data_IF_286353009662
#
_entry.id   IF_286353009662
#
_cell.length_a   1.000
_cell.length_b   1.000
_cell.length_c   1.000
_cell.angle_alpha   90.00
_cell.angle_beta   90.00
_cell.angle_gamma   90.00
#
_symmetry.space_group_name_H-M   'P 1'
#
loop_
_entity.id
_entity.type
_entity.pdbx_description
1 polymer ?
#
# COMPACT_ATOMS: atom_id res chain seq x y z
N UNK A 1 52.32 22.50 -6.64
CA UNK A 1 51.37 21.60 -7.64
C UNK A 1 50.39 20.24 -6.39
N UNK A 2 49.16 20.90 -6.31
CA UNK A 2 48.09 19.82 -6.20
C UNK A 2 47.00 19.65 -7.23
N UNK A 3 47.14 18.69 -7.61
CA UNK A 3 46.28 18.14 -8.95
C UNK A 3 44.62 18.06 -8.43
N UNK A 4 43.77 18.50 -8.54
CA UNK A 4 42.39 18.51 -8.43
C UNK A 4 41.61 17.26 -8.43
N UNK A 5 41.76 16.18 -7.22
CA UNK A 5 40.56 15.04 -7.24
C UNK A 5 39.58 15.16 -7.42
N UNK A 6 38.91 13.97 -8.53
CA UNK A 6 37.68 14.03 -9.19
C UNK A 6 36.96 13.63 -7.72
N UNK A 7 35.78 14.95 -8.17
CA UNK A 7 34.34 15.01 -7.29
C UNK A 7 33.31 14.22 -7.66
N UNK A 8 33.46 13.93 -8.41
CA UNK A 8 31.84 12.47 -9.57
C UNK A 8 32.36 11.44 -8.75
N UNK A 9 33.17 10.95 -8.80
CA UNK A 9 33.00 9.44 -8.08
C UNK A 9 32.56 9.45 -6.90
N UNK A 10 32.91 10.36 -5.96
CA UNK A 10 32.17 10.74 -4.19
C UNK A 10 30.79 10.87 -4.32
N UNK A 11 30.35 11.67 -5.30
CA UNK A 11 28.62 12.06 -5.52
C UNK A 11 28.35 10.58 -5.93
N UNK A 12 29.05 9.87 -7.02
CA UNK A 12 28.18 8.24 -7.26
C UNK A 12 28.44 7.51 -6.12
N UNK A 13 29.18 7.48 -5.57
CA UNK A 13 29.83 6.82 -3.84
C UNK A 13 28.56 7.06 -2.93
N UNK A 14 28.26 8.23 -2.51
CA UNK A 14 27.70 8.94 -1.99
C UNK A 14 26.50 8.25 -2.37
N UNK A 15 25.62 8.44 -3.49
CA UNK A 15 24.40 8.01 -3.62
C UNK A 15 23.81 6.61 -3.29
N UNK A 16 25.03 5.62 -3.78
CA UNK A 16 25.11 4.35 -2.98
C UNK A 16 24.74 3.92 -1.51
N UNK A 17 25.83 4.51 -0.57
CA UNK A 17 25.43 4.57 0.54
C UNK A 17 24.52 4.90 1.04
N UNK A 18 24.25 6.57 0.33
CA UNK A 18 22.94 6.87 1.64
C UNK A 18 21.62 6.12 0.77
N UNK A 19 22.20 5.74 -0.24
CA UNK A 19 20.37 4.65 -0.85
C UNK A 19 20.12 3.34 -0.16
N UNK A 20 21.25 2.75 -0.17
CA UNK A 20 21.65 1.82 0.30
C UNK A 20 20.96 1.59 2.42
N UNK A 21 21.82 3.05 2.96
CA UNK A 21 21.36 3.02 4.07
C UNK A 21 20.42 3.52 4.37
N UNK A 22 19.47 4.02 3.24
CA UNK A 22 17.66 4.40 3.61
C UNK A 22 16.73 3.15 3.61
N UNK A 23 17.19 2.61 2.13
CA UNK A 23 16.66 1.17 2.31
C UNK A 23 16.53 0.11 3.04
N UNK A 24 17.77 -0.08 3.58
CA UNK A 24 18.20 -0.94 4.51
C UNK A 24 17.67 -0.18 6.30
N UNK A 25 17.28 0.72 6.10
CA UNK A 25 16.77 1.35 7.65
C UNK A 25 15.10 1.44 7.14
N UNK A 26 14.61 1.36 5.82
CA UNK A 26 13.01 1.71 5.15
C UNK A 26 12.65 0.08 5.53
N UNK A 27 13.34 -0.91 5.10
CA UNK A 27 13.02 -2.12 5.23
C UNK A 27 13.28 -3.10 6.75
N UNK A 28 14.45 -2.18 7.55
CA UNK A 28 13.92 -2.68 8.94
C UNK A 28 13.35 -1.89 9.60
N UNK A 29 12.72 -0.76 9.22
CA UNK A 29 11.60 -0.01 9.72
C UNK A 29 10.53 -0.78 9.89
N UNK A 30 10.10 -1.51 8.72
CA UNK A 30 8.71 -2.24 8.02
C UNK A 30 9.56 -3.67 8.75
N UNK A 31 10.13 -4.20 8.66
CA UNK A 31 10.53 -5.18 9.57
C UNK A 31 10.43 -5.69 10.66
N UNK A 32 10.57 -4.36 11.64
CA UNK A 32 11.12 -3.76 13.03
C UNK A 32 9.17 -3.83 13.41
N UNK A 33 8.54 -2.97 12.41
CA UNK A 33 7.15 -3.01 13.15
C UNK A 33 6.41 -4.50 12.90
N UNK A 34 7.25 -5.52 12.42
CA UNK A 34 6.63 -7.17 12.46
C UNK A 34 7.44 -7.73 13.06
N UNK A 35 8.46 -7.06 14.48
CA UNK A 35 8.95 -7.74 15.84
C UNK A 35 8.32 -7.44 16.93
N UNK A 36 7.63 -6.07 17.24
CA UNK A 36 7.36 -5.50 18.30
C UNK A 36 6.42 -6.18 19.19
N UNK A 37 5.41 -7.26 18.56
CA UNK A 37 3.96 -7.54 18.45
C UNK A 37 3.99 -9.03 18.29
N UNK A 38 4.61 -9.98 19.06
CA UNK A 38 4.62 -11.32 19.04
C UNK A 38 3.61 -11.56 20.18
N UNK A 39 2.12 -11.36 19.22
CA UNK A 39 1.13 -12.07 19.57
C UNK A 39 1.40 -13.58 18.97
N UNK A 40 0.61 -14.27 19.24
CA UNK A 40 0.78 -15.72 18.50
C UNK A 40 -0.50 -15.76 17.52
N UNK A 41 0.23 -15.46 15.86
CA UNK A 41 -1.38 -15.45 14.57
C UNK A 41 -0.73 -17.37 14.28
N UNK A 42 -1.95 -17.60 15.06
CA UNK A 42 -2.20 -19.09 14.40
C UNK A 42 -2.02 -19.60 13.05
N UNK A 43 -2.18 -21.05 12.93
CA UNK A 43 -1.42 -21.40 11.40
C UNK A 43 -2.77 -21.44 10.93
N UNK A 44 -3.54 -20.83 10.52
CA UNK A 44 -4.68 -21.20 9.58
C UNK A 44 -4.77 -22.11 8.29
N UNK A 45 -3.95 -21.84 8.14
CA UNK A 45 -2.95 -23.30 6.58
C UNK A 45 -2.95 -24.42 6.97
N UNK A 46 -2.75 -24.85 8.46
CA UNK A 46 -2.90 -26.31 8.71
C UNK A 46 -4.17 -27.22 9.44
N UNK A 47 -5.43 -26.04 9.23
CA UNK A 47 -6.90 -26.76 9.16
C UNK A 47 -7.44 -26.99 7.81
N UNK A 48 -6.72 -26.56 6.79
CA UNK A 48 -7.81 -26.45 5.00
C UNK A 48 -6.97 -27.70 4.49
N UNK A 49 -5.98 -28.24 5.57
CA UNK A 49 -5.41 -29.62 4.65
C UNK A 49 -6.42 -31.18 4.96
N UNK A 50 -7.32 -31.04 5.62
CA UNK A 50 -7.51 -32.47 6.12
C UNK A 50 -8.68 -32.97 5.06
N UNK A 51 -9.28 -32.75 4.16
CA UNK A 51 -10.07 -33.19 3.08
C UNK A 51 -9.86 -33.16 1.85
N UNK A 52 -9.20 -33.79 1.17
CA UNK A 52 -9.27 -34.49 -0.47
C UNK A 52 -8.34 -35.39 -0.37
N UNK A 53 -8.41 -36.56 -0.81
CA UNK A 53 -7.44 -37.26 -0.97
C UNK A 53 -7.66 -38.21 -2.76
N UNK A 54 -7.12 -37.96 -3.63
CA UNK A 54 -6.95 -38.94 -4.60
C UNK A 54 -5.72 -38.25 -6.12
N UNK A 55 -4.96 -38.97 -5.74
CA UNK A 55 -4.01 -39.51 -7.05
C UNK A 55 -3.09 -38.31 -7.85
N UNK A 56 -1.96 -38.40 -8.27
CA UNK A 56 -1.33 -37.54 -9.12
C UNK A 56 -0.62 -38.09 -10.80
N UNK A 57 -0.68 -37.10 -11.12
CA UNK A 57 0.25 -37.58 -12.78
C UNK A 57 1.44 -36.99 -13.13
N UNK A 58 2.46 -38.03 -13.46
CA UNK A 58 3.87 -38.33 -13.79
C UNK A 58 4.49 -36.93 -14.09
N UNK A 59 6.27 -37.19 -13.88
CA UNK A 59 7.05 -36.13 -14.18
C UNK A 59 7.58 -36.53 -15.60
N UNK A 60 7.92 -35.30 -16.43
CA UNK A 60 9.02 -35.82 -17.45
C UNK A 60 10.30 -35.22 -16.93
N UNK A 61 11.59 -35.74 -17.58
CA UNK A 61 13.04 -36.07 -17.42
C UNK A 61 13.77 -34.77 -18.03
N UNK A 62 14.74 -34.48 -17.25
CA UNK A 62 15.48 -33.15 -17.54
C UNK A 62 16.99 -34.06 -18.20
N UNK A 63 17.37 -34.44 -19.25
CA UNK A 63 18.91 -35.04 -19.74
C UNK A 63 19.09 -34.49 -21.61
N UNK A 64 20.02 -34.42 -21.99
CA UNK A 64 21.87 -34.68 -21.48
C UNK A 64 22.22 -33.52 -22.69
N UNK A 65 23.55 -32.98 -22.20
CA UNK A 65 24.62 -33.50 -22.94
C UNK A 65 25.96 -32.47 -22.54
N UNK A 66 27.10 -33.11 -22.74
CA UNK A 66 27.99 -32.08 -22.10
C UNK A 66 29.22 -31.68 -22.91
N UNK A 67 30.11 -30.85 -22.40
CA UNK A 67 31.39 -29.92 -22.84
C UNK A 67 32.56 -31.10 -23.86
N UNK A 68 32.91 -30.67 -24.58
CA UNK A 68 34.76 -30.63 -24.25
C UNK A 68 35.22 -29.84 -25.64
N UNK A 69 36.50 -29.27 -25.47
CA UNK A 69 37.54 -28.15 -25.90
C UNK A 69 37.78 -28.85 -27.34
N UNK A 70 38.47 -27.71 -28.36
CA UNK A 70 39.78 -27.55 -28.51
C UNK A 70 39.67 -25.79 -29.01
N UNK A 71 41.10 -25.74 -29.59
CA UNK A 71 41.55 -24.61 -29.97
C UNK A 71 42.23 -24.45 -31.41
N UNK A 72 42.35 -23.20 -31.99
CA UNK A 72 42.69 -22.25 -32.95
C UNK A 72 43.31 -23.59 -33.72
N UNK A 73 43.96 -23.12 -35.11
CA UNK A 73 44.53 -21.69 -35.81
C UNK A 73 44.45 -20.82 -36.92
N UNK A 74 45.18 -20.03 -37.06
CA UNK A 74 45.48 -19.12 -38.31
C UNK A 74 45.79 -19.61 -39.69
N UNK A 75 45.82 -18.58 -40.99
CA UNK A 75 44.98 -17.54 -41.44
C UNK A 75 45.54 -17.56 -43.26
N UNK A 76 44.60 -16.33 -43.59
CA UNK A 76 45.04 -15.86 -44.95
C UNK A 76 43.96 -16.55 -46.03
N UNK A 77 44.04 -15.92 -47.68
CA UNK A 77 42.97 -14.80 -48.00
C UNK A 77 42.49 -15.37 -48.92
N UNK A 78 41.69 -14.32 -50.06
CA UNK A 78 41.02 -13.15 -49.84
C UNK A 78 39.35 -13.48 -49.95
N UNK A 79 38.61 -12.72 -51.55
CA UNK A 79 38.77 -11.22 -51.77
C UNK A 79 37.94 -10.60 -50.50
N UNK A 80 37.98 -9.13 -50.86
CA UNK A 80 38.08 -8.05 -52.00
C UNK A 80 36.23 -7.49 -52.65
N UNK A 81 35.70 -6.88 -52.27
CA UNK A 81 35.48 -5.79 -52.90
C UNK A 81 35.06 -4.65 -52.24
N UNK A 82 35.10 -3.23 -52.57
CA UNK A 82 35.05 -2.03 -52.31
C UNK A 82 32.90 -1.29 -51.78
N UNK A 83 32.88 -0.57 -51.25
CA UNK A 83 32.94 0.72 -51.48
C UNK A 83 33.03 1.48 -50.24
N UNK A 84 33.16 3.15 -50.19
CA UNK A 84 33.15 4.12 -48.85
C UNK A 84 32.71 5.47 -49.69
N UNK A 85 31.65 5.64 -49.26
CA UNK A 85 31.41 7.35 -49.14
C UNK A 85 31.59 7.95 -50.74
N UNK A 86 31.52 9.61 -50.83
CA UNK A 86 31.51 10.48 -49.61
C UNK A 86 30.47 11.66 -50.13
N UNK A 87 30.67 12.92 -49.93
CA UNK A 87 30.92 14.03 -50.42
C UNK A 87 31.87 15.40 -49.45
N UNK A 88 32.80 15.65 -49.98
CA UNK A 88 33.83 16.72 -49.81
C UNK A 88 35.36 16.51 -49.92
N UNK A 89 35.82 17.30 -50.64
CA UNK A 89 35.40 18.41 -51.85
C UNK A 89 36.83 18.05 -53.11
N UNK A 90 36.41 19.22 -54.22
CA UNK A 90 37.23 19.75 -55.44
C UNK A 90 38.82 19.40 -55.46
N UNK A 91 39.56 19.21 -56.70
CA UNK A 91 38.71 19.21 -57.60
C UNK A 91 39.63 18.56 -58.77
N UNK A 92 39.52 17.24 -59.37
CA UNK A 92 39.46 17.29 -61.21
C UNK A 92 38.91 17.02 -62.20
N UNK A 93 38.06 17.01 -63.56
CA UNK A 93 37.84 16.53 -64.79
C UNK A 93 37.27 15.19 -64.77
N UNK A 94 36.47 14.93 -65.62
CA UNK A 94 35.86 13.43 -66.16
C UNK A 94 34.74 13.13 -66.30
N UNK A 95 33.70 13.28 -66.57
CA UNK A 95 32.06 12.92 -66.99
C UNK A 95 31.38 11.77 -66.61
N UNK A 96 30.68 11.57 -66.32
CA UNK A 96 29.55 10.48 -66.06
C UNK A 96 28.11 10.72 -64.85
N UNK A 97 27.36 10.55 -65.01
CA UNK A 97 26.20 10.87 -64.20
C UNK A 97 25.73 9.14 -63.17
N UNK A 98 26.20 9.58 -61.91
CA UNK A 98 25.86 8.67 -61.11
C UNK A 98 24.39 8.89 -60.36
N UNK A 99 23.67 7.34 -60.78
CA UNK A 99 22.12 7.80 -60.37
C UNK A 99 22.13 7.14 -58.85
N UNK A 100 21.74 8.41 -58.52
CA UNK A 100 20.91 8.02 -56.75
C UNK A 100 19.99 7.16 -56.43
N UNK A 101 20.06 5.94 -55.92
CA UNK A 101 18.90 5.17 -55.44
C UNK A 101 18.74 5.55 -54.26
N UNK A 102 17.16 5.99 -53.89
CA UNK A 102 16.65 6.79 -53.11
C UNK A 102 16.89 5.09 -51.90
N UNK A 103 17.28 5.68 -50.63
CA UNK A 103 17.23 4.99 -49.83
C UNK A 103 15.66 4.62 -49.12
N UNK A 104 15.29 3.58 -48.68
CA UNK A 104 14.10 3.18 -48.28
C UNK A 104 14.31 3.48 -46.99
N UNK A 105 13.40 4.76 -46.86
CA UNK A 105 13.30 5.12 -45.25
C UNK A 105 12.34 4.16 -44.25
N UNK A 106 13.49 3.46 -43.31
CA UNK A 106 12.28 2.56 -42.67
C UNK A 106 11.10 3.34 -41.97
N UNK A 107 9.93 2.98 -41.64
CA UNK A 107 9.16 3.69 -40.97
C UNK A 107 9.03 4.08 -39.59
N UNK A 108 10.13 3.49 -38.76
CA UNK A 108 10.98 4.09 -37.99
C UNK A 108 11.28 5.43 -38.01
N UNK A 109 12.28 5.76 -38.95
CA UNK A 109 13.01 6.56 -39.11
C UNK A 109 12.31 7.96 -39.51
N UNK A 110 10.48 7.63 -40.59
CA UNK A 110 10.15 8.56 -40.87
C UNK A 110 9.14 9.32 -39.13
N UNK A 111 8.84 7.94 -38.68
CA UNK A 111 8.25 8.40 -37.35
C UNK A 111 9.13 9.41 -36.33
N UNK A 112 10.36 9.39 -36.13
CA UNK A 112 11.24 9.80 -35.70
C UNK A 112 11.85 11.33 -35.82
N UNK A 113 12.09 11.33 -37.40
CA UNK A 113 12.07 12.81 -37.76
C UNK A 113 10.25 13.60 -37.89
N UNK A 114 9.22 13.06 -38.36
CA UNK A 114 7.65 13.74 -37.67
C UNK A 114 8.10 13.92 -36.05
N UNK A 115 7.99 12.92 -35.04
CA UNK A 115 8.12 13.82 -33.60
C UNK A 115 9.30 14.98 -33.65
N UNK A 116 10.49 14.52 -34.27
CA UNK A 116 11.78 15.98 -33.37
C UNK A 116 11.08 17.50 -34.27
N UNK A 117 10.24 16.88 -36.02
CA UNK A 117 9.46 18.67 -36.19
C UNK A 117 8.86 18.42 -35.22
N UNK A 118 8.16 18.01 -34.80
CA UNK A 118 6.91 18.44 -33.64
C UNK A 118 7.10 19.46 -32.23
N UNK A 119 8.07 18.70 -32.02
CA UNK A 119 9.29 18.55 -30.60
C UNK A 119 9.67 19.49 -30.75
N UNK A 120 10.29 20.34 -31.79
CA UNK A 120 11.02 21.79 -32.28
C UNK A 120 10.08 22.38 -32.62
N UNK A 121 8.86 22.15 -33.20
CA UNK A 121 7.75 23.52 -33.48
C UNK A 121 7.09 24.25 -31.98
N UNK A 122 7.32 22.89 -30.93
CA UNK A 122 6.66 23.17 -29.43
C UNK A 122 7.60 23.57 -28.87
N UNK A 123 9.08 23.87 -28.90
CA UNK A 123 9.79 23.82 -28.51
C UNK A 123 10.53 25.58 -29.01
N UNK A 124 9.91 25.90 -30.21
CA UNK A 124 9.96 27.11 -30.94
C UNK A 124 8.93 28.21 -29.96
N UNK A 125 7.69 28.00 -30.12
CA UNK A 125 6.00 28.12 -29.53
C UNK A 125 6.59 28.54 -28.07
N UNK A 126 7.15 27.76 -27.58
CA UNK A 126 7.37 28.13 -25.85
C UNK A 126 8.28 29.26 -25.64
N UNK A 127 9.28 29.01 -26.66
CA UNK A 127 10.46 29.78 -26.41
C UNK A 127 10.37 31.50 -27.05
N UNK A 128 9.20 31.42 -27.89
CA UNK A 128 8.77 32.97 -27.85
C UNK A 128 7.61 33.45 -26.92
N UNK A 129 7.09 32.78 -26.20
CA UNK A 129 5.78 32.94 -25.12
C UNK A 129 5.88 32.22 -24.04
N UNK A 130 7.07 32.17 -23.16
CA UNK A 130 7.67 31.72 -22.04
C UNK A 130 6.47 31.58 -20.73
N UNK A 131 6.47 33.15 -20.44
CA UNK A 131 5.37 33.49 -19.56
C UNK A 131 4.28 33.08 -19.47
N UNK A 132 3.64 32.57 -20.79
CA UNK A 132 1.70 31.97 -21.13
C UNK A 132 2.11 30.89 -20.94
N UNK A 133 3.53 29.75 -20.40
CA UNK A 133 3.37 28.33 -20.51
C UNK A 133 4.20 27.99 -19.52
N UNK A 134 4.30 29.05 -18.58
CA UNK A 134 4.65 28.73 -16.68
C UNK A 134 3.34 29.01 -16.59
N UNK A 135 2.28 30.37 -16.44
CA UNK A 135 1.30 30.78 -15.73
C UNK A 135 0.33 29.72 -16.02
N UNK A 136 0.01 29.70 -17.35
CA UNK A 136 -0.99 28.74 -17.57
C UNK A 136 -1.03 27.61 -17.03
N UNK A 137 0.08 26.37 -16.54
CA UNK A 137 -0.18 25.18 -15.99
C UNK A 137 -0.23 25.28 -14.63
N UNK A 138 -0.11 26.84 -14.18
CA UNK A 138 0.03 27.27 -12.45
C UNK A 138 -1.07 27.37 -11.88
N UNK A 139 -2.29 28.38 -12.89
CA UNK A 139 -3.65 28.29 -12.93
C UNK A 139 -4.15 26.99 -13.12
N UNK A 140 -4.32 25.94 -13.95
CA UNK A 140 -4.73 25.26 -13.89
C UNK A 140 -4.29 24.26 -12.80
N UNK A 141 -3.08 24.24 -12.38
CA UNK A 141 -3.20 23.25 -11.19
C UNK A 141 -3.58 24.02 -10.01
N UNK A 142 -4.07 24.97 -10.09
CA UNK A 142 -4.64 25.66 -8.87
C UNK A 142 -6.22 25.73 -9.15
N UNK A 143 -6.80 25.11 -10.13
CA UNK A 143 -8.20 25.43 -10.41
C UNK A 143 -8.51 23.79 -9.86
N UNK A 144 -7.41 22.89 -10.50
CA UNK A 144 -7.50 21.55 -10.30
C UNK A 144 -7.32 21.15 -8.67
N UNK A 145 -6.43 21.96 -7.84
CA UNK A 145 -6.59 21.86 -6.48
C UNK A 145 -8.16 22.30 -5.74
N UNK A 146 -8.71 22.98 -6.31
CA UNK A 146 -10.01 23.82 -6.06
C UNK A 146 -10.86 22.38 -5.81
N UNK A 147 -10.68 21.11 -6.12
CA UNK A 147 -11.33 19.90 -5.98
C UNK A 147 -11.28 19.00 -4.98
N UNK A 148 -10.06 19.42 -3.97
CA UNK A 148 -10.08 19.68 -2.71
C UNK A 148 -11.42 19.76 -1.84
N UNK A 149 -12.10 20.60 -1.85
CA UNK A 149 -13.54 21.21 -1.57
C UNK A 149 -14.31 19.86 -1.33
N UNK A 150 -14.09 18.94 -2.11
CA UNK A 150 -14.96 17.49 -1.97
C UNK A 150 -13.93 16.25 -1.73
N UNK A 151 -13.45 16.52 -0.96
CA UNK A 151 -12.19 15.48 0.06
C UNK A 151 -12.84 14.56 0.51
N UNK A 152 -13.37 13.37 0.36
CA UNK A 152 -13.82 12.42 1.05
C UNK A 152 -12.85 10.91 1.30
N UNK A 153 -12.64 11.34 2.49
CA UNK A 153 -11.57 9.74 2.82
C UNK A 153 -12.65 8.55 3.09
N UNK A 154 -12.33 7.18 2.91
CA UNK A 154 -12.52 6.46 3.36
C UNK A 154 -11.61 5.75 3.73
N UNK A 155 -11.68 4.75 4.96
CA UNK A 155 -10.44 3.79 5.11
C UNK A 155 -11.09 2.24 5.98
N UNK A 156 -12.13 1.99 4.80
CA UNK A 156 -12.75 0.44 5.13
C UNK A 156 -11.84 -0.58 4.56
N UNK A 157 -11.35 -1.16 4.74
CA UNK A 157 -10.72 -2.21 4.40
C UNK A 157 -11.31 -3.39 3.26
N UNK A 158 -12.96 -4.13 3.86
CA UNK A 158 -13.72 -4.62 3.18
C UNK A 158 -14.12 -4.17 1.57
N UNK A 159 -14.30 -2.79 1.84
CA UNK A 159 -14.78 -1.99 0.86
C UNK A 159 -14.08 -1.50 -0.21
N UNK A 160 -12.89 -1.68 0.17
CA UNK A 160 -11.50 -1.06 -0.76
C UNK A 160 -10.96 -2.33 -1.32
N UNK A 161 -10.71 -3.39 -0.68
CA UNK A 161 -10.14 -4.67 -1.34
C UNK A 161 -11.12 -5.63 -1.93
N UNK A 162 -12.17 -4.93 -2.03
CA UNK A 162 -12.64 -5.88 -2.95
C UNK A 162 -13.47 -5.37 -4.19
N UNK A 163 -13.21 -5.96 -5.28
CA UNK A 163 -13.76 -5.53 -6.35
C UNK A 163 -15.62 -5.10 -6.44
N UNK A 164 -15.76 -3.94 -7.28
CA UNK A 164 -16.92 -3.02 -7.30
C UNK A 164 -18.02 -4.32 -7.41
N UNK A 165 -18.06 -4.95 -7.90
CA UNK A 165 -18.97 -6.05 -9.06
C UNK A 165 -18.65 -7.43 -8.57
N UNK A 166 -17.37 -7.70 -7.45
CA UNK A 166 -18.01 -8.90 -6.70
C UNK A 166 -19.34 -9.63 -6.63
N UNK A 167 -19.57 -10.82 -6.47
CA UNK A 167 -20.83 -11.66 -5.61
C UNK A 167 -21.06 -11.66 -4.56
N UNK A 168 -19.90 -11.72 -3.57
CA UNK A 168 -19.69 -11.03 -2.57
C UNK A 168 -20.92 -10.07 -1.80
N UNK A 169 -20.59 -9.08 -2.51
CA UNK A 169 -21.12 -7.84 -2.49
C UNK A 169 -22.80 -7.74 -2.88
N UNK A 170 -23.04 -8.43 -3.69
CA UNK A 170 -24.69 -8.46 -4.33
C UNK A 170 -25.21 -9.86 -3.50
N UNK A 171 -24.76 -10.74 -2.42
CA UNK A 171 -24.96 -11.36 -1.54
C UNK A 171 -24.97 -10.44 -0.47
N UNK A 172 -23.99 -9.72 -0.08
CA UNK A 172 -24.23 -8.95 1.59
C UNK A 172 -25.09 -7.76 1.64
N UNK A 173 -24.87 -7.76 -0.39
CA UNK A 173 -26.75 -6.62 -0.04
C UNK A 173 -28.26 -6.93 0.17
N UNK A 174 -28.03 -7.98 -0.76
CA UNK A 174 -29.56 -8.89 -0.39
C UNK A 174 -29.41 -9.76 0.85
N UNK A 175 -28.51 -9.92 1.45
CA UNK A 175 -28.78 -10.52 2.82
C UNK A 175 -28.94 -8.92 4.17
N UNK A 176 -28.66 -7.85 3.86
CA UNK A 176 -28.87 -6.86 4.08
C UNK A 176 -30.23 -6.27 4.33
N UNK A 177 -30.82 -6.40 2.93
CA UNK A 177 -32.11 -5.79 2.57
C UNK A 177 -33.13 -6.77 2.82
N UNK A 178 -32.98 -8.24 3.22
CA UNK A 178 -33.60 -9.62 3.78
C UNK A 178 -33.92 -9.66 5.34
N UNK A 179 -32.25 -9.08 5.73
CA UNK A 179 -32.64 -8.81 7.57
C UNK A 179 -33.16 -7.87 8.33
N UNK A 180 -33.53 -6.81 7.08
CA UNK A 180 -34.22 -5.05 7.34
C UNK A 180 -33.28 -4.88 8.55
N UNK A 181 -32.08 -4.22 8.23
CA UNK A 181 -31.37 -3.80 9.22
C UNK A 181 -31.02 -2.59 9.55
N UNK A 182 -31.62 -1.53 10.27
CA UNK A 182 -31.81 -0.04 10.46
C UNK A 182 -29.90 0.69 10.58
N UNK A 183 -29.33 0.10 9.54
CA UNK A 183 -27.82 0.67 9.49
C UNK A 183 -26.64 -0.34 9.08
N UNK A 184 -25.94 -0.15 8.71
CA UNK A 184 -24.35 -1.32 9.04
C UNK A 184 -24.44 -2.08 10.07
N UNK A 185 -24.55 -3.18 10.24
CA UNK A 185 -23.67 -4.28 10.79
C UNK A 185 -22.63 -4.34 11.34
N UNK A 186 -21.72 -3.45 12.17
CA UNK A 186 -20.48 -3.94 12.27
C UNK A 186 -20.15 -5.00 13.20
N UNK A 187 -19.51 -5.94 12.95
CA UNK A 187 -19.34 -7.10 13.86
C UNK A 187 -17.85 -7.09 14.45
N UNK A 188 -17.98 -6.68 15.91
CA UNK A 188 -16.78 -6.75 16.85
C UNK A 188 -16.63 -8.06 17.70
N UNK A 189 -15.51 -8.60 17.59
CA UNK A 189 -14.75 -9.93 17.92
C UNK A 189 -13.97 -10.00 18.95
N UNK A 190 -14.54 -10.37 19.91
CA UNK A 190 -13.51 -10.10 21.61
C UNK A 190 -12.94 -11.21 21.24
N UNK A 191 -11.60 -11.75 21.75
CA UNK A 191 -11.23 -13.00 21.80
C UNK A 191 -10.50 -12.87 22.91
N UNK A 192 -10.54 -14.25 23.48
CA UNK A 192 -10.83 -14.60 25.05
C UNK A 192 -9.47 -15.78 25.11
N UNK A 193 -8.29 -15.65 25.62
CA UNK A 193 -7.28 -16.50 25.78
C UNK A 193 -7.27 -16.97 27.21
N UNK A 194 -7.22 -18.10 27.39
CA UNK A 194 -6.83 -18.73 29.12
C UNK A 194 -5.46 -18.56 29.04
N UNK A 195 -5.24 -17.57 30.45
CA UNK A 195 -3.57 -16.84 30.36
C UNK A 195 -2.84 -18.42 30.87
N UNK A 196 -1.74 -18.92 30.09
CA UNK A 196 -0.84 -19.71 30.47
C UNK A 196 -1.38 -21.19 29.68
N UNK A 197 -1.51 -22.53 30.56
CA UNK A 197 -2.11 -23.65 30.25
C UNK A 197 -3.67 -24.05 30.57
N UNK A 198 -4.11 -23.08 31.72
CA UNK A 198 -5.36 -23.26 31.70
C UNK A 198 -6.56 -23.34 30.58
N UNK A 199 -7.77 -24.19 31.32
CA UNK A 199 -8.90 -23.97 30.39
C UNK A 199 -10.12 -23.03 30.92
N UNK A 200 -10.59 -22.26 29.82
CA UNK A 200 -11.86 -21.41 30.59
C UNK A 200 -13.04 -21.84 31.14
N UNK A 201 -13.30 -23.25 31.06
CA UNK A 201 -14.17 -23.71 31.89
C UNK A 201 -14.07 -24.01 33.28
N UNK A 202 -12.53 -23.64 34.10
CA UNK A 202 -12.31 -23.95 35.12
C UNK A 202 -12.34 -22.22 35.72
N UNK A 203 -12.93 -22.61 37.29
CA UNK A 203 -12.79 -21.47 38.14
C UNK A 203 -11.05 -21.25 38.41
N UNK A 204 -10.66 -20.01 38.08
CA UNK A 204 -11.09 -18.46 38.12
C UNK A 204 -11.65 -18.04 36.44
N UNK A 205 -11.10 -19.01 35.83
CA UNK A 205 -10.98 -18.29 34.39
C UNK A 205 -12.61 -18.20 34.01
N UNK A 206 -13.74 -18.69 34.13
CA UNK A 206 -14.83 -18.71 33.55
C UNK A 206 -15.80 -17.39 34.27
N UNK A 207 -15.15 -17.46 35.49
CA UNK A 207 -15.42 -16.19 36.16
C UNK A 207 -15.59 -14.67 35.52
N UNK A 208 -14.22 -14.71 35.39
CA UNK A 208 -13.59 -13.50 34.55
C UNK A 208 -13.95 -13.31 33.23
N UNK A 209 -14.59 -14.04 32.62
CA UNK A 209 -15.20 -14.71 31.72
C UNK A 209 -16.43 -14.04 31.40
N UNK A 210 -17.04 -14.42 32.57
CA UNK A 210 -18.69 -13.89 32.88
C UNK A 210 -18.51 -12.56 32.84
N UNK A 211 -17.46 -12.26 33.85
CA UNK A 211 -17.62 -10.58 34.14
C UNK A 211 -17.20 -10.02 32.88
N UNK A 212 -16.14 -10.12 32.12
CA UNK A 212 -16.02 -8.98 30.97
C UNK A 212 -17.35 -9.29 30.14
N UNK A 213 -17.94 -10.24 29.92
CA UNK A 213 -19.04 -10.36 29.07
C UNK A 213 -19.79 -9.02 29.35
N UNK A 214 -20.31 -9.17 31.20
CA UNK A 214 -21.13 -8.29 31.75
C UNK A 214 -20.82 -6.59 31.58
N UNK A 215 -19.45 -6.62 31.67
CA UNK A 215 -19.02 -5.48 31.95
C UNK A 215 -18.63 -4.41 30.26
N UNK A 216 -18.94 -5.11 29.51
CA UNK A 216 -18.73 -4.77 28.08
C UNK A 216 -20.00 -4.46 27.35
N UNK A 217 -20.99 -5.41 27.85
CA UNK A 217 -22.76 -4.90 27.48
C UNK A 217 -23.29 -4.14 28.53
N UNK A 218 -23.18 -3.91 29.82
CA UNK A 218 -23.51 -3.38 30.86
C UNK A 218 -23.12 -2.02 31.28
N UNK A 219 -22.31 -1.97 31.36
CA UNK A 219 -21.43 -0.93 32.31
C UNK A 219 -20.61 0.28 31.23
N UNK A 220 -20.34 -0.73 30.20
CA UNK A 220 -19.80 0.32 28.96
C UNK A 220 -20.86 1.23 28.70
N UNK A 221 -20.74 2.37 28.81
CA UNK A 221 -21.84 3.79 28.57
C UNK A 221 -21.52 4.63 27.10
N UNK A 222 -22.06 5.26 26.84
CA UNK A 222 -21.40 6.26 25.30
C UNK A 222 -22.20 7.07 25.11
N UNK A 223 -21.79 8.20 25.30
CA UNK A 223 -22.81 9.57 25.23
C UNK A 223 -23.17 9.85 23.57
N UNK A 224 -24.73 9.20 23.33
CA UNK A 224 -25.31 9.32 21.94
C UNK A 224 -25.12 11.08 21.23
N UNK A 225 -24.01 11.71 21.00
CA UNK A 225 -24.27 13.28 20.52
C UNK A 225 -25.71 13.39 19.61
N UNK A 226 -26.73 12.86 19.02
CA UNK A 226 -27.68 12.94 18.61
C UNK A 226 -29.24 12.95 19.67
N UNK A 227 -28.62 12.62 20.37
CA UNK A 227 -29.77 12.27 21.64
C UNK A 227 -29.20 12.74 22.67
N UNK A 228 -28.08 13.45 23.12
CA UNK A 228 -27.67 14.19 24.66
C UNK A 228 -27.99 12.76 25.85
N UNK A 229 -27.77 11.32 25.09
CA UNK A 229 -28.05 10.23 26.42
C UNK A 229 -26.93 9.66 26.23
N UNK A 230 -26.83 8.67 27.64
CA UNK A 230 -25.70 7.68 27.64
C UNK A 230 -26.33 6.49 27.24
N UNK A 231 -26.16 5.57 26.18
CA UNK A 231 -26.28 4.67 25.51
C UNK A 231 -25.47 3.15 25.91
N UNK A 232 -26.19 2.17 25.97
CA UNK A 232 -25.17 1.19 26.17
C UNK A 232 -25.72 -0.14 25.65
N UNK A 233 -24.52 -1.19 25.31
CA UNK A 233 -24.67 -1.79 24.30
C UNK A 233 -25.67 -2.81 24.13
N UNK A 234 -26.68 -3.26 25.01
CA UNK A 234 -27.87 -3.61 24.61
C UNK A 234 -29.16 -2.41 24.38
N UNK A 235 -28.71 -1.14 23.91
CA UNK A 235 -29.93 -0.53 22.82
C UNK A 235 -29.60 -0.54 21.82
N UNK A 236 -27.89 -1.22 21.26
CA UNK A 236 -27.53 -0.96 19.99
C UNK A 236 -27.28 -2.20 19.21
N UNK A 237 -27.55 -3.38 19.99
CA UNK A 237 -27.12 -4.53 19.05
C UNK A 237 -28.52 -5.05 18.81
N UNK A 238 -29.78 -4.67 18.98
CA UNK A 238 -31.14 -5.15 18.61
C UNK A 238 -30.78 -5.54 16.86
N UNK A 239 -31.08 -6.47 16.29
CA UNK A 239 -31.58 -7.96 17.33
C UNK A 239 -30.44 -8.55 17.62
N UNK A 240 -29.65 -8.87 17.53
CA UNK A 240 -28.31 -9.77 17.95
C UNK A 240 -27.56 -9.78 19.37
N UNK A 241 -28.40 -9.00 20.72
CA UNK A 241 -27.99 -8.80 21.55
C UNK A 241 -28.09 -10.22 22.34
N UNK A 242 -28.58 -11.20 22.28
CA UNK A 242 -28.65 -12.42 23.07
C UNK A 242 -27.45 -13.89 21.87
N UNK A 243 -26.57 -13.30 21.19
CA UNK A 243 -25.80 -14.12 20.39
C UNK A 243 -24.76 -14.53 21.58
N UNK A 244 -24.85 -14.26 22.45
CA UNK A 244 -23.34 -14.54 23.41
C UNK A 244 -24.15 -15.51 24.56
N UNK A 245 -25.31 -15.22 24.61
CA UNK A 245 -26.27 -16.03 26.00
C UNK A 245 -26.11 -17.50 25.49
N UNK A 246 -25.88 -18.16 24.60
CA UNK A 246 -25.95 -19.74 24.73
C UNK A 246 -24.30 -19.82 25.64
N UNK A 247 -23.36 -19.29 25.25
CA UNK A 247 -21.64 -19.50 25.77
C UNK A 247 -22.09 -19.24 27.71
N UNK A 248 -22.64 -17.97 27.54
CA UNK A 248 -22.36 -17.52 29.06
C UNK A 248 -23.45 -18.27 30.39
N UNK A 249 -24.57 -19.23 29.52
CA UNK A 249 -25.15 -20.11 29.63
C UNK A 249 -24.64 -21.38 30.09
N UNK A 250 -24.43 -22.02 29.54
CA UNK A 250 -23.09 -23.05 29.87
C UNK A 250 -21.69 -23.11 30.61
N UNK A 251 -21.52 -21.96 30.68
CA UNK A 251 -20.46 -21.65 31.32
C UNK A 251 -21.09 -21.29 33.16
N UNK A 252 -22.18 -20.80 33.20
CA UNK A 252 -22.93 -21.43 34.38
C UNK A 252 -23.32 -22.09 34.69
N UNK A 253 -23.73 -22.72 33.89
CA UNK A 253 -24.43 -24.10 34.45
C UNK A 253 -23.81 -25.31 34.47
N UNK A 254 -22.44 -25.32 33.59
CA UNK A 254 -21.07 -26.53 33.45
C UNK A 254 -20.68 -26.58 35.18
N UNK A 255 -20.86 -25.39 36.25
CA UNK A 255 -20.80 -25.72 37.46
C UNK A 255 -21.23 -26.58 38.51
N UNK A 256 -22.48 -26.31 38.16
CA UNK A 256 -23.78 -27.09 38.54
C UNK A 256 -23.82 -28.74 38.35
N UNK A 257 -23.08 -29.14 37.82
CA UNK A 257 -23.21 -30.51 36.84
C UNK A 257 -24.66 -30.80 36.11
N UNK A 258 -25.41 -30.26 35.85
CA UNK A 258 -26.71 -30.24 35.45
C UNK A 258 -26.92 -29.88 34.07
N UNK A 259 -25.89 -30.11 33.00
CA UNK A 259 -26.18 -30.49 31.77
C UNK A 259 -24.68 -31.35 30.58
N UNK A 260 -24.85 -32.32 30.78
CA UNK A 260 -23.82 -32.95 29.66
C UNK A 260 -23.44 -31.84 28.85
N UNK A 261 -22.08 -31.35 28.14
CA UNK A 261 -21.18 -30.57 27.38
C UNK A 261 -20.93 -30.77 25.82
N UNK A 262 -21.62 -31.38 25.29
CA UNK A 262 -21.54 -31.88 23.94
C UNK A 262 -21.34 -31.08 23.13
N UNK A 263 -20.86 -31.32 21.54
CA UNK A 263 -20.30 -30.26 20.49
C UNK A 263 -20.66 -30.75 18.86
N UNK A 264 -21.17 -30.25 18.23
CA UNK A 264 -21.23 -28.41 18.13
C UNK A 264 -22.63 -27.57 18.98
N UNK A 265 -23.22 -28.25 19.29
CA UNK A 265 -24.74 -28.30 19.87
C UNK A 265 -24.82 -28.72 21.28
N UNK A 266 -25.40 -28.08 22.19
CA UNK A 266 -26.42 -28.61 23.14
C UNK A 266 -27.48 -28.49 23.42
N UNK A 267 -28.24 -29.32 24.31
CA UNK A 267 -29.50 -29.18 25.04
C UNK A 267 -29.24 -28.15 26.24
N UNK A 268 -29.48 -26.88 25.72
CA UNK A 268 -29.89 -25.75 26.96
C UNK A 268 -31.78 -26.25 27.58
N UNK A 269 -31.54 -26.86 28.59
CA UNK A 269 -33.26 -27.09 29.15
C UNK A 269 -34.78 -27.09 28.07
N UNK A 270 -34.34 -27.70 27.19
CA UNK A 270 -35.07 -28.25 25.98
C UNK A 270 -34.85 -27.40 24.80
N UNK A 271 -33.74 -26.69 24.78
CA UNK A 271 -33.87 -25.43 23.38
C UNK A 271 -31.89 -26.16 22.96
N UNK A 272 -32.11 -26.24 21.40
CA UNK A 272 -31.05 -26.73 20.97
C UNK A 272 -29.94 -25.56 21.09
N UNK A 273 -28.80 -24.88 21.40
CA UNK A 273 -27.86 -24.03 21.03
C UNK A 273 -26.97 -23.69 20.51
N UNK A 274 -26.51 -23.70 19.17
CA UNK A 274 -25.18 -23.66 18.86
C UNK A 274 -23.63 -22.56 19.05
N UNK A 275 -22.71 -23.97 20.47
CA UNK A 275 -21.96 -23.13 20.65
C UNK A 275 -20.33 -23.07 19.72
N UNK A 276 -20.40 -23.74 18.68
CA UNK A 276 -19.45 -24.42 17.72
C UNK A 276 -18.86 -22.62 16.86
N UNK A 277 -19.50 -21.97 17.32
CA UNK A 277 -19.27 -20.08 16.84
C UNK A 277 -18.52 -19.36 17.88
N UNK A 278 -18.21 -19.78 19.35
CA UNK A 278 -17.83 -19.23 20.09
C UNK A 278 -16.49 -20.38 20.66
N UNK A 279 -16.93 -21.33 20.87
CA UNK A 279 -15.64 -21.95 21.52
C UNK A 279 -14.96 -22.56 20.98
N UNK A 280 -13.45 -22.63 21.19
CA UNK A 280 -12.42 -22.58 19.91
C UNK A 280 -11.21 -23.56 20.89
N UNK A 281 -10.76 -24.64 20.16
CA UNK A 281 -9.36 -25.41 21.04
C UNK A 281 -10.20 -26.55 21.98
N UNK A 282 -11.01 -27.20 22.01
CA UNK A 282 -11.90 -27.61 22.77
C UNK A 282 -11.18 -29.15 23.04
N UNK A 283 -10.91 -29.78 24.10
CA UNK A 283 -10.35 -30.77 24.92
C UNK A 283 -11.87 -31.90 25.25
N UNK A 284 -11.52 -33.36 24.78
CA UNK A 284 -13.10 -33.86 24.88
C UNK A 284 -12.31 -35.29 25.31
N UNK A 285 -13.34 -35.78 26.07
CA UNK A 285 -13.11 -37.35 26.64
C UNK A 285 -13.25 -37.98 25.65
N UNK A 286 -12.42 -38.97 25.67
CA UNK A 286 -12.07 -40.01 24.36
C UNK A 286 -13.20 -41.08 24.69
N UNK A 287 -13.55 -41.32 26.25
CA UNK A 287 -14.80 -42.17 26.00
C UNK A 287 -15.71 -41.93 26.00
N UNK A 288 -16.69 -40.65 26.37
CA UNK A 288 -17.96 -40.15 26.29
C UNK A 288 -17.87 -39.10 25.44
N UNK A 289 -16.94 -38.53 24.47
CA UNK A 289 -16.72 -37.52 23.99
C UNK A 289 -17.07 -36.35 24.53
N UNK A 290 -17.74 -35.84 25.65
CA UNK A 290 -18.24 -34.86 26.68
C UNK A 290 -17.04 -33.55 26.40
N UNK A 291 -16.94 -32.82 26.07
CA UNK A 291 -16.10 -31.28 26.53
C UNK A 291 -15.69 -31.68 28.19
N UNK A 292 -14.04 -31.52 28.28
CA UNK A 292 -13.42 -31.36 29.06
C UNK A 292 -13.11 -29.80 29.45
N UNK A 293 -12.79 -29.16 28.57
CA UNK A 293 -12.37 -27.97 28.61
C UNK A 293 -12.36 -27.14 27.70
N UNK A 294 -11.85 -25.81 27.07
CA UNK A 294 -11.85 -25.23 26.02
C UNK A 294 -11.18 -23.58 26.29
N UNK A 295 -9.44 -23.41 25.35
CA UNK A 295 -8.49 -22.90 25.31
C UNK A 295 -9.12 -21.28 24.98
N UNK A 296 -9.55 -20.84 24.12
CA UNK A 296 -10.45 -19.87 23.16
C UNK A 296 -11.80 -19.38 23.00
N UNK A 297 -12.45 -18.28 23.69
CA UNK A 297 -13.49 -18.15 23.27
C UNK A 297 -13.63 -16.85 22.15
N UNK A 298 -14.86 -16.93 21.57
CA UNK A 298 -14.82 -15.54 20.46
C UNK A 298 -16.53 -14.83 21.29
N UNK A 299 -16.60 -13.81 21.55
CA UNK A 299 -17.40 -13.20 22.17
C UNK A 299 -17.62 -12.19 20.94
N UNK A 300 -19.11 -12.07 20.17
CA UNK A 300 -19.87 -11.22 19.11
C UNK A 300 -20.91 -10.50 19.64
N UNK A 301 -20.22 -9.36 19.25
CA UNK A 301 -21.02 -7.96 19.64
C UNK A 301 -20.92 -7.43 18.12
N UNK A 302 -22.65 -7.36 18.22
CA UNK A 302 -23.34 -6.87 16.72
C UNK A 302 -23.49 -5.08 16.88
N UNK A 303 -23.04 -4.60 16.32
CA UNK A 303 -23.25 -2.72 16.63
C UNK A 303 -24.02 -2.81 15.15
N UNK A 304 -25.29 -1.92 15.36
CA UNK A 304 -25.83 -1.48 14.00
C UNK A 304 -26.09 0.19 14.29
N UNK A 305 -25.80 1.06 15.40
CA UNK A 305 -25.75 2.36 15.22
C UNK A 305 -24.48 2.73 14.80
N UNK A 306 -24.19 3.56 13.79
CA UNK A 306 -22.95 4.07 12.58
C UNK A 306 -22.34 5.32 13.75
N UNK A 307 -22.91 6.05 14.39
CA UNK A 307 -22.84 7.08 14.78
C UNK A 307 -21.91 7.14 16.16
N UNK A 308 -22.69 6.45 17.53
CA UNK A 308 -22.09 5.90 18.61
C UNK A 308 -20.98 4.83 18.59
N UNK A 309 -21.33 3.86 17.56
CA UNK A 309 -20.20 2.51 17.33
C UNK A 309 -18.90 2.79 17.43
N UNK A 310 -18.20 3.73 17.21
CA UNK A 310 -16.62 4.21 17.25
C UNK A 310 -16.45 4.20 18.66
N UNK A 311 -16.89 5.19 19.08
CA UNK A 311 -16.93 5.69 20.44
C UNK A 311 -16.93 4.29 21.36
N UNK A 312 -18.41 3.59 21.21
CA UNK A 312 -18.41 2.31 21.72
C UNK A 312 -17.16 1.27 21.87
N UNK A 313 -16.59 1.07 20.94
CA UNK A 313 -15.70 0.06 20.91
C UNK A 313 -14.23 0.99 21.04
N UNK A 314 -14.05 2.12 21.18
CA UNK A 314 -13.09 2.92 22.44
C UNK A 314 -12.43 2.52 23.31
N UNK A 315 -13.76 2.92 24.30
CA UNK A 315 -14.42 2.46 25.04
C UNK A 315 -14.07 1.12 25.70
N UNK A 316 -14.76 0.31 24.90
CA UNK A 316 -14.62 -1.21 25.21
C UNK A 316 -12.66 -1.40 24.81
N UNK A 317 -12.13 -0.57 23.90
CA UNK A 317 -10.61 -1.16 23.54
C UNK A 317 -10.54 -0.94 24.82
N UNK A 318 -10.61 0.43 25.19
CA UNK A 318 -9.73 0.96 26.73
C UNK A 318 -9.77 0.11 28.20
N UNK A 319 -11.21 -0.74 28.15
CA UNK A 319 -11.37 -1.47 29.12
C UNK A 319 -10.15 -2.81 29.03
N UNK A 320 -10.66 -3.26 28.38
CA UNK A 320 -9.47 -4.42 26.81
C UNK A 320 -7.78 -4.00 27.66
N UNK A 321 -7.40 -2.83 27.16
CA UNK A 321 -5.96 -1.97 27.30
C UNK A 321 -5.63 -2.03 28.98
N UNK A 322 -6.87 -1.87 30.18
CA UNK A 322 -6.32 -1.74 31.55
C UNK A 322 -5.58 -2.83 32.30
N UNK A 323 -6.52 -3.94 31.19
CA UNK A 323 -5.68 -5.67 31.93
C UNK A 323 -6.12 -5.43 33.38
N UNK A 324 -7.53 -5.42 33.16
CA UNK A 324 -8.18 -5.29 34.72
C UNK A 324 -8.65 -7.04 35.04
N UNK A 325 -8.17 -8.08 33.72
CA UNK A 325 -8.47 -9.48 34.31
C UNK A 325 -6.85 -10.05 34.16
N UNK A 326 -6.69 -10.55 35.10
CA UNK A 326 -5.19 -11.47 35.47
C UNK A 326 -5.25 -13.02 34.89
N UNK A 327 -6.08 -13.67 34.90
CA UNK A 327 -6.44 -15.09 34.35
C UNK A 327 -6.45 -15.24 32.91
N UNK A 328 -7.39 -14.39 31.98
CA UNK A 328 -7.78 -14.09 30.84
C UNK A 328 -7.30 -13.06 29.87
N UNK A 329 -6.30 -13.69 28.88
CA UNK A 329 -6.24 -12.51 27.94
C UNK A 329 -7.51 -12.42 27.19
N UNK A 330 -7.33 -10.89 26.89
CA UNK A 330 -8.36 -10.50 25.98
C UNK A 330 -7.84 -9.87 24.42
N UNK A 331 -8.49 -9.94 23.59
CA UNK A 331 -8.36 -9.08 22.67
C UNK A 331 -9.03 -8.76 21.54
N UNK A 332 -9.33 -7.73 20.63
CA UNK A 332 -10.70 -7.20 20.14
C UNK A 332 -10.08 -6.62 18.49
N UNK A 333 -11.60 -7.69 18.18
CA UNK A 333 -10.85 -7.23 16.13
C UNK A 333 -11.96 -6.70 15.88
N UNK A 334 -12.28 -5.40 14.73
CA UNK A 334 -13.43 -5.32 14.04
C UNK A 334 -12.88 -4.14 13.09
N UNK A 335 -13.49 -4.19 11.96
CA UNK A 335 -13.34 -3.64 10.57
C UNK A 335 -12.81 -1.78 10.69
N UNK A 336 -13.97 -1.54 11.69
CA UNK A 336 -13.65 0.10 12.10
C UNK A 336 -12.30 0.04 12.83
N UNK A 337 -11.88 -0.97 13.97
CA UNK A 337 -10.56 -0.87 14.52
C UNK A 337 -9.21 -1.14 13.67
N UNK A 338 -9.78 -1.77 12.71
CA UNK A 338 -8.34 -2.10 11.39
C UNK A 338 -8.35 -0.89 10.44
N UNK A 339 -9.70 -0.26 10.47
CA UNK A 339 -9.19 1.23 9.80
C UNK A 339 -8.97 1.81 10.32
N UNK A 340 -9.09 2.91 11.83
CA UNK A 340 -8.55 2.79 12.84
C UNK A 340 -6.64 2.72 12.47
N UNK A 341 -6.08 2.11 13.02
CA UNK A 341 -4.85 1.44 12.49
C UNK A 341 -4.22 1.45 11.60
N UNK A 342 -5.00 1.51 9.82
CA UNK A 342 -4.25 1.57 8.82
C UNK A 342 -4.28 3.17 8.37
N UNK A 343 -5.26 4.12 9.08
CA UNK A 343 -5.57 5.61 9.53
C UNK A 343 -4.50 6.08 10.21
N UNK A 344 -3.94 5.51 11.57
CA UNK A 344 -2.53 5.53 12.34
C UNK A 344 -0.87 5.37 11.55
N UNK A 345 -1.05 4.74 10.78
CA UNK A 345 0.02 3.92 9.82
C UNK A 345 0.11 5.13 8.66
N UNK A 346 -0.67 5.59 8.59
CA UNK A 346 -1.18 6.45 7.04
C UNK A 346 -0.50 8.29 7.93
N UNK A 347 -0.83 8.56 9.35
CA UNK A 347 -0.46 9.59 9.89
C UNK A 347 0.86 10.12 10.31
N UNK A 348 1.60 8.41 11.17
CA UNK A 348 2.73 8.26 11.58
C UNK A 348 3.53 7.64 10.18
N UNK A 349 3.88 7.65 9.27
CA UNK A 349 4.66 7.66 8.10
C UNK A 349 4.49 8.95 7.22
N UNK A 350 3.94 9.94 7.06
CA UNK A 350 3.40 11.24 6.92
C UNK A 350 4.75 11.72 7.36
N UNK A 351 5.04 12.39 8.10
CA UNK A 351 6.38 13.10 8.54
C UNK A 351 7.64 12.44 8.38
N UNK A 352 7.48 11.12 8.42
CA UNK A 352 8.86 10.71 7.07
C UNK A 352 9.28 10.57 6.31
N UNK A 353 7.63 10.66 5.10
CA UNK A 353 8.01 10.44 4.05
C UNK A 353 8.38 12.04 3.42
N UNK A 354 7.81 13.16 4.43
CA UNK A 354 8.07 14.47 4.41
C UNK A 354 9.61 14.62 4.47
N UNK A 355 9.99 14.05 5.79
CA UNK A 355 11.57 13.94 5.54
C UNK A 355 12.23 14.05 4.39
N UNK A 356 12.13 11.92 3.97
CA UNK A 356 12.69 11.70 2.68
C UNK A 356 12.67 12.53 1.34
N UNK A 357 11.23 13.45 0.75
CA UNK A 357 11.13 14.66 -0.21
C UNK A 357 12.27 15.50 -0.07
N UNK A 358 12.32 16.00 1.08
CA UNK A 358 12.99 17.04 1.84
C UNK A 358 14.76 17.05 1.22
N UNK A 359 15.05 15.17 2.18
CA UNK A 359 16.17 15.45 1.64
C UNK A 359 16.07 14.81 0.53
N UNK A 360 15.95 14.41 -0.53
CA UNK A 360 15.91 14.24 -2.16
C UNK A 360 16.04 15.64 -2.82
N UNK A 361 14.83 16.82 -2.00
CA UNK A 361 15.33 17.78 -2.79
C UNK A 361 16.87 18.66 -2.50
N UNK A 362 17.30 18.19 -1.41
CA UNK A 362 18.14 18.95 -0.68
C UNK A 362 19.56 18.07 -1.25
N UNK A 363 19.55 16.95 -1.92
CA UNK A 363 20.12 16.32 -2.79
C UNK A 363 20.08 16.83 -4.19
N UNK A 364 19.28 17.05 -4.78
CA UNK A 364 18.95 17.56 -6.15
C UNK A 364 19.50 18.95 -6.52
N UNK A 365 19.46 19.78 -5.63
CA UNK A 365 19.82 21.28 -5.33
C UNK A 365 21.32 21.15 -5.00
N UNK A 366 22.33 20.53 -4.62
CA UNK A 366 23.32 19.82 -3.93
C UNK A 366 24.20 19.42 -5.26
N UNK A 367 23.52 18.73 -6.03
CA UNK A 367 23.86 18.09 -7.67
C UNK A 367 23.84 19.04 -8.39
N UNK A 368 23.40 20.58 -8.20
CA UNK A 368 22.84 21.31 -9.62
C UNK A 368 23.99 22.44 -9.15
N UNK A 369 24.85 22.47 -8.16
CA UNK A 369 26.34 22.56 -7.88
C UNK A 369 27.27 22.54 -8.73
N UNK A 370 27.52 23.19 -9.74
CA UNK A 370 28.78 22.64 -10.17
C UNK A 370 30.26 23.64 -10.20
N UNK A 371 31.33 23.42 -10.34
CA UNK A 371 32.70 23.65 -9.65
C UNK A 371 33.10 25.33 -10.27
N UNK A 372 32.23 25.61 -11.49
CA UNK A 372 31.93 26.64 -11.98
C UNK A 372 30.95 27.76 -11.63
N UNK A 373 31.05 28.55 -10.74
CA UNK A 373 29.76 28.91 -10.10
C UNK A 373 28.96 29.90 -10.81
N UNK A 374 29.46 30.43 -12.37
CA UNK A 374 29.08 31.29 -13.05
C UNK A 374 28.00 29.90 -14.03
N UNK A 375 28.25 29.00 -14.06
CA UNK A 375 27.29 28.16 -14.38
C UNK A 375 26.36 26.94 -14.08
N UNK A 376 26.26 26.98 -12.61
CA UNK A 376 25.40 26.52 -11.39
C UNK A 376 24.21 27.30 -11.57
N UNK A 377 22.93 26.38 -11.72
CA UNK A 377 21.53 26.82 -11.63
C UNK A 377 20.43 26.69 -11.16
N UNK A 378 20.62 26.41 -9.40
CA UNK A 378 20.06 26.23 -8.30
C UNK A 378 18.40 26.07 -8.72
N UNK A 379 18.45 27.41 -9.26
CA UNK A 379 16.68 27.71 -9.69
C UNK A 379 16.08 26.79 -10.10
N UNK A 380 16.88 26.37 -11.32
CA UNK A 380 16.13 25.65 -12.46
C UNK A 380 16.19 24.33 -11.91
N UNK A 381 16.82 23.82 -10.63
CA UNK A 381 16.56 22.67 -9.84
C UNK A 381 15.80 22.21 -8.99
N UNK A 382 15.11 23.85 -8.35
CA UNK A 382 14.53 23.74 -7.38
C UNK A 382 13.05 23.89 -8.11
N UNK A 383 12.57 24.45 -9.16
CA UNK A 383 11.48 24.84 -10.21
C UNK A 383 11.21 22.99 -10.19
N UNK A 384 12.47 22.45 -10.99
CA UNK A 384 12.20 20.85 -11.40
C UNK A 384 11.67 20.20 -10.37
N UNK A 385 12.40 20.26 -9.30
CA UNK A 385 11.93 19.48 -8.48
C UNK A 385 10.52 19.77 -7.21
N UNK A 386 10.19 20.90 -7.67
CA UNK A 386 8.84 20.98 -7.17
C UNK A 386 7.42 20.80 -8.49
N UNK A 387 8.33 20.54 -9.37
CA UNK A 387 7.02 20.64 -10.43
C UNK A 387 6.31 19.25 -10.51
N UNK A 388 7.04 17.75 -9.93
CA UNK A 388 6.14 16.66 -9.46
C UNK A 388 5.19 16.91 -8.31
N UNK A 389 5.61 17.49 -7.48
CA UNK A 389 4.74 18.02 -6.36
C UNK A 389 3.52 18.76 -6.83
N UNK A 390 3.75 19.69 -7.45
CA UNK A 390 2.48 20.28 -8.11
C UNK A 390 1.84 19.30 -8.58
N UNK A 391 1.98 18.87 -9.81
CA UNK A 391 1.20 17.93 -10.50
C UNK A 391 0.50 16.79 -9.84
N UNK A 392 1.29 16.24 -8.69
CA UNK A 392 0.94 15.12 -7.75
C UNK A 392 -0.11 15.92 -7.25
N UNK A 393 -0.67 16.95 -6.37
CA UNK A 393 -1.52 17.87 -5.86
C UNK A 393 -2.69 18.06 -6.64
N UNK A 394 -2.35 18.52 -8.21
CA UNK A 394 -3.70 18.55 -8.96
C UNK A 394 -4.11 17.55 -9.15
N UNK A 395 -3.29 16.11 -9.94
CA UNK A 395 -3.90 14.98 -9.76
C UNK A 395 -5.21 14.40 -8.63
N UNK A 396 -4.79 14.84 -7.66
CA UNK A 396 -5.35 14.10 -6.29
C UNK A 396 -6.39 15.53 -6.21
N UNK A 397 -6.50 16.43 -6.56
CA UNK A 397 -7.70 17.29 -6.28
C UNK A 397 -8.57 17.38 -7.73
N UNK A 398 -8.06 17.15 -8.60
CA UNK A 398 -9.35 16.77 -10.06
C UNK A 398 -9.78 15.28 -9.38
N UNK A 399 -9.17 14.29 -9.18
CA UNK A 399 -9.72 13.09 -8.70
C UNK A 399 -10.98 13.14 -7.37
N UNK A 400 -10.41 14.35 -6.38
CA UNK A 400 -11.41 14.69 -5.48
C UNK A 400 -12.39 15.28 -5.73
N UNK A 401 -12.51 15.85 -6.92
CA UNK A 401 -13.52 17.00 -7.67
C UNK A 401 -14.67 16.12 -8.48
N UNK A 402 -14.34 14.81 -8.92
CA UNK A 402 -15.41 14.24 -9.33
C UNK A 402 -15.82 12.68 -8.16
N UNK A 403 -15.55 13.25 -7.27
CA UNK A 403 -16.01 12.35 -6.00
C UNK A 403 -15.46 11.44 -5.36
N UNK A 404 -14.42 10.84 -6.13
CA UNK A 404 -13.81 9.59 -5.63
C UNK A 404 -13.50 9.41 -4.61
N UNK A 405 -13.17 8.69 -3.74
CA UNK A 405 -12.93 8.38 -1.96
C UNK A 405 -11.91 7.96 -2.07
N UNK A 406 -11.01 9.65 -1.24
CA UNK A 406 -9.47 9.06 -1.33
C UNK A 406 -9.21 8.27 0.17
N UNK A 407 -8.07 7.26 -0.08
CA UNK A 407 -7.40 6.37 0.92
C UNK A 407 -6.00 6.69 1.03
N UNK A 408 -5.51 6.34 2.12
CA UNK A 408 -4.24 7.04 3.30
C UNK A 408 -3.22 6.20 2.44
N UNK A 409 -2.95 4.93 1.69
CA UNK A 409 -1.96 4.71 1.23
C UNK A 409 -1.58 5.38 0.00
N UNK A 410 -2.65 6.37 -0.24
CA UNK A 410 -2.30 6.98 -1.73
C UNK A 410 -1.01 8.19 -1.77
N UNK A 411 -1.15 7.89 -0.22
CA UNK A 411 0.30 9.17 0.12
C UNK A 411 1.57 8.75 -0.04
N UNK A 412 1.47 7.35 0.08
CA UNK A 412 2.69 6.19 -0.94
C UNK A 412 3.75 6.58 -1.94
N UNK A 413 2.37 6.99 -2.68
CA UNK A 413 2.75 6.86 -4.64
C UNK A 413 3.51 8.26 -4.36
N UNK A 414 2.67 9.67 -3.77
CA UNK A 414 3.30 10.71 -4.51
C UNK A 414 5.05 10.69 -4.17
N UNK A 415 5.15 9.65 -3.06
CA UNK A 415 6.78 9.46 -3.11
C UNK A 415 7.64 8.58 -4.30
N UNK A 416 7.01 7.62 -5.08
CA UNK A 416 7.13 7.24 -6.54
C UNK A 416 7.44 8.16 -7.22
N UNK A 417 6.24 8.69 -7.36
CA UNK A 417 5.86 9.77 -8.61
C UNK A 417 7.04 11.06 -8.65
N UNK A 418 7.40 11.55 -7.22
CA UNK A 418 8.62 12.42 -7.12
C UNK A 418 9.66 11.88 -7.68
N UNK A 419 10.25 10.55 -7.09
CA UNK A 419 11.46 9.86 -7.24
C UNK A 419 11.51 9.88 -8.88
N UNK A 420 10.39 9.65 -9.90
CA UNK A 420 10.23 9.32 -11.44
C UNK A 420 10.34 10.81 -11.47
N UNK A 421 9.79 11.82 -11.40
CA UNK A 421 9.63 12.94 -12.07
C UNK A 421 10.82 13.69 -11.78
N UNK A 422 11.75 13.60 -10.81
CA UNK A 422 13.16 14.32 -10.33
C UNK A 422 14.04 13.68 -11.58
N UNK A 423 14.00 12.40 -11.83
CA UNK A 423 14.92 11.79 -12.66
C UNK A 423 14.46 12.44 -14.23
N UNK A 424 13.75 12.53 -15.02
CA UNK A 424 13.19 13.39 -15.98
C UNK A 424 13.63 14.65 -15.90
N UNK A 425 13.31 15.69 -15.16
CA UNK A 425 13.77 16.52 -14.75
C UNK A 425 15.54 16.77 -15.14
N UNK A 426 16.22 16.21 -14.40
CA UNK A 426 17.90 15.41 -14.31
C UNK A 426 18.36 15.08 -15.62
N UNK A 427 17.78 14.00 -16.59
CA UNK A 427 18.15 13.97 -18.00
C UNK A 427 18.01 15.30 -18.70
N UNK A 428 16.27 16.12 -18.68
CA UNK A 428 15.91 17.06 -19.45
C UNK A 428 17.26 17.97 -19.37
N UNK A 429 18.01 18.38 -18.02
CA UNK A 429 18.73 19.32 -17.80
C UNK A 429 20.39 18.94 -18.84
N UNK A 430 20.90 19.66 -19.66
CA UNK A 430 22.00 19.18 -20.48
C UNK A 430 22.77 18.77 -19.26
N UNK A 431 23.58 17.50 -19.05
CA UNK A 431 24.79 17.27 -18.23
C UNK A 431 25.91 17.29 -19.08
N UNK A 432 25.97 18.07 -20.70
CA UNK A 432 27.47 18.71 -20.92
C UNK A 432 26.27 19.27 -21.96
N UNK A 433 26.98 20.54 -22.46
CA UNK A 433 26.36 21.55 -23.43
C UNK A 433 26.90 23.01 -23.17
N UNK A 434 28.35 22.74 -23.23
CA UNK A 434 29.13 24.15 -23.83
C UNK A 434 29.37 24.47 -25.11
N UNK A 435 29.18 23.39 -26.08
CA UNK A 435 28.72 23.44 -27.69
C UNK A 435 27.45 23.91 -27.87
N UNK A 436 26.08 23.58 -27.13
CA UNK A 436 24.98 23.60 -27.30
C UNK A 436 24.55 25.62 -27.42
N UNK A 437 25.30 26.07 -26.25
CA UNK A 437 24.80 27.35 -25.66
C UNK A 437 25.80 28.38 -26.50
N UNK A 438 26.85 27.92 -26.96
CA UNK A 438 27.19 29.03 -28.00
C UNK A 438 26.72 29.19 -29.35
N UNK A 439 26.05 28.11 -29.42
CA UNK A 439 25.45 28.51 -31.30
C UNK A 439 24.09 28.76 -30.90
N UNK A 440 23.19 29.17 -29.52
CA UNK A 440 21.91 29.91 -29.34
C UNK A 440 22.19 31.02 -29.00
N UNK A 441 23.04 31.41 -27.92
CA UNK A 441 23.24 32.43 -28.21
C UNK A 441 23.92 33.56 -29.11
N UNK A 442 24.95 32.94 -30.28
CA UNK A 442 24.98 33.55 -31.44
C UNK A 442 24.42 33.72 -32.18
N UNK A 443 22.97 33.01 -32.31
CA UNK A 443 21.74 33.22 -33.14
C UNK A 443 20.90 34.62 -32.88
N UNK A 444 21.13 34.08 -30.91
CA UNK A 444 20.13 35.86 -30.16
C UNK A 444 20.98 36.86 -30.78
N UNK A 445 22.23 37.21 -30.34
CA UNK A 445 23.27 38.49 -30.68
C UNK A 445 23.29 38.70 -32.00
N UNK A 446 22.48 37.90 -32.93
CA UNK A 446 22.33 38.53 -33.89
C UNK A 446 21.06 38.93 -34.84
N UNK A 447 20.09 38.92 -33.88
CA UNK A 447 18.96 39.69 -33.87
C UNK A 447 18.58 40.58 -32.92
N UNK A 448 19.49 41.08 -32.38
CA UNK A 448 19.70 42.73 -31.21
C UNK A 448 20.78 43.01 -31.94
#
# INVERSE_FOLDING_TARGET
MVSPGDSRTTCRRGVFKLVAVAHDRLQRICFAGTESTKAPFLDLESLARGSLESTPPPPIAAAHFQRLRRTSPNPVPPPSDSTRTPCEDFPTHVNSPHICRPAMILPTAFIERKLQSIFYSLGQLIGRHPWRFIIGPLIFSLLCSAGFVRFKQINNARVQFTASDAPSRFEAETLHRFLNQNGESNVVQVIVDARGQGDLLQSPYKEQLIALTAELSEEVKVEDPARGRNVSFMEMCEPYCRKNDPLITTLKLAHSGRIEMTYPVINLMGTEASIGTSMYKIERDNATGLIIGFKFAILQFFLVHKEVMYAWEDKAMEVIKSNKYNFIRVDMASDNLVGKEVKRMGTETAPMLVLALGALLVFVIGCSFRQRSRESKPFESVIGGVTPIVAGLASIGLVSATGLAFQSIVVATMFLLLAVGVDDVFIMRPRGGARTKALLWRSALRTL
#
